data_IF_754427137651
#
_entry.id   IF_754427137651
#
_cell.length_a   1.000
_cell.length_b   1.000
_cell.length_c   1.000
_cell.angle_alpha   90.00
_cell.angle_beta   90.00
_cell.angle_gamma   90.00
#
_symmetry.space_group_name_H-M   'P 1'
#
loop_
_entity.id
_entity.type
_entity.pdbx_description
1 polymer ?
#
# COMPACT_ATOMS: atom_id res chain seq x y z
N UNK A 1 35.52 -33.19 -37.31
CA UNK A 1 35.65 -34.22 -37.24
C UNK A 1 37.14 -34.84 -36.51
N UNK A 2 37.48 -35.34 -35.45
CA UNK A 2 39.07 -35.42 -35.39
C UNK A 2 39.55 -36.83 -35.93
N UNK A 3 39.96 -37.51 -36.49
CA UNK A 3 40.50 -38.88 -37.12
C UNK A 3 41.12 -39.44 -36.52
N UNK A 4 41.29 -40.26 -35.15
CA UNK A 4 42.27 -40.97 -34.66
C UNK A 4 42.97 -42.05 -35.17
N UNK A 5 44.49 -42.16 -35.59
CA UNK A 5 44.92 -42.74 -36.39
C UNK A 5 45.95 -44.05 -35.88
N UNK A 6 46.06 -43.91 -34.51
CA UNK A 6 46.62 -45.05 -33.83
C UNK A 6 45.93 -45.94 -32.83
N UNK A 7 45.54 -47.05 -32.76
CA UNK A 7 44.58 -47.73 -31.57
C UNK A 7 45.08 -47.09 -30.09
N UNK A 8 44.29 -46.69 -29.54
CA UNK A 8 44.38 -46.34 -28.12
C UNK A 8 42.93 -45.94 -27.01
N UNK A 9 43.12 -46.12 -26.11
CA UNK A 9 42.09 -45.32 -25.42
C UNK A 9 41.79 -44.04 -25.16
N UNK A 10 40.96 -43.36 -25.64
CA UNK A 10 40.25 -42.42 -25.66
C UNK A 10 39.48 -42.08 -24.63
N UNK A 11 39.54 -41.37 -23.65
CA UNK A 11 38.46 -40.86 -22.80
C UNK A 11 37.82 -39.60 -23.14
N UNK A 12 36.46 -39.18 -22.82
CA UNK A 12 36.24 -38.06 -23.34
C UNK A 12 35.17 -37.80 -21.73
N UNK A 13 35.82 -37.22 -21.07
CA UNK A 13 34.90 -36.41 -19.91
C UNK A 13 33.79 -35.89 -20.42
N UNK A 14 32.52 -36.33 -20.04
CA UNK A 14 31.36 -35.66 -20.14
C UNK A 14 30.54 -35.00 -18.86
N UNK A 15 31.31 -33.68 -18.81
CA UNK A 15 30.38 -32.80 -17.31
C UNK A 15 29.04 -33.31 -17.14
N UNK A 16 28.21 -34.05 -16.51
CA UNK A 16 26.83 -34.28 -16.21
C UNK A 16 26.22 -33.41 -14.83
N UNK A 17 27.58 -32.55 -14.43
CA UNK A 17 26.81 -31.89 -13.56
C UNK A 17 26.05 -30.75 -13.68
N UNK A 18 24.58 -31.47 -13.06
CA UNK A 18 23.41 -30.14 -13.45
C UNK A 18 23.53 -29.30 -12.37
N UNK A 19 24.25 -28.01 -12.68
CA UNK A 19 24.04 -27.32 -12.39
C UNK A 19 22.47 -26.89 -11.79
N UNK A 20 21.97 -27.02 -10.74
CA UNK A 20 20.82 -26.18 -10.37
C UNK A 20 20.99 -25.31 -9.86
N UNK A 21 20.53 -24.77 -10.67
CA UNK A 21 20.79 -22.87 -10.71
C UNK A 21 20.04 -22.84 -9.20
N UNK A 22 20.57 -21.74 -8.49
CA UNK A 22 20.35 -21.68 -6.92
C UNK A 22 18.82 -20.30 -7.37
N UNK A 23 18.20 -20.92 -7.01
CA UNK A 23 16.92 -20.79 -6.81
C UNK A 23 16.75 -19.47 -5.79
N UNK A 24 16.47 -18.46 -5.67
CA UNK A 24 16.95 -17.42 -4.62
C UNK A 24 15.49 -17.74 -3.97
N UNK A 25 15.83 -18.90 -2.93
CA UNK A 25 14.86 -19.60 -1.40
C UNK A 25 14.71 -17.44 -0.73
N UNK A 26 15.02 -16.66 -1.23
CA UNK A 26 14.83 -15.79 -0.48
C UNK A 26 13.43 -14.89 -0.84
N UNK A 27 12.91 -15.49 -2.07
CA UNK A 27 11.71 -14.64 -2.55
C UNK A 27 10.59 -15.24 -2.09
N UNK A 28 9.45 -14.76 -1.85
CA UNK A 28 8.14 -15.45 -1.57
C UNK A 28 6.88 -14.47 -1.72
N UNK A 29 5.58 -14.88 -2.14
CA UNK A 29 4.72 -13.78 -2.29
C UNK A 29 3.40 -14.44 -1.14
N UNK A 30 2.80 -13.76 -0.90
CA UNK A 30 1.89 -13.42 -0.21
C UNK A 30 0.15 -12.87 -0.27
N UNK A 31 -0.90 -13.40 -0.01
CA UNK A 31 -1.99 -12.55 -0.59
C UNK A 31 -2.71 -12.69 0.70
N UNK A 32 -3.31 -11.54 0.98
CA UNK A 32 -4.44 -11.46 2.49
C UNK A 32 -4.80 -10.34 2.61
N UNK A 33 -5.73 -10.36 3.42
CA UNK A 33 -6.56 -8.86 4.38
C UNK A 33 -5.52 -7.92 4.74
N UNK A 34 -5.65 -7.01 4.79
CA UNK A 34 -5.49 -5.54 5.77
C UNK A 34 -6.36 -4.70 5.39
N UNK A 35 -6.48 -3.74 6.66
CA UNK A 35 -7.15 -2.55 6.57
C UNK A 35 -7.03 -1.08 5.67
N UNK A 36 -5.59 -1.24 5.63
CA UNK A 36 -4.72 -0.55 4.79
C UNK A 36 -3.76 -1.20 3.92
N UNK A 37 -3.71 0.01 2.60
CA UNK A 37 -3.10 -0.54 1.62
C UNK A 37 -3.75 -1.06 -0.08
N UNK A 38 -2.76 -0.94 -1.16
CA UNK A 38 -3.00 -0.82 -2.16
C UNK A 38 -3.68 -2.25 -2.70
N UNK A 39 -5.10 -2.09 -3.46
CA UNK A 39 -5.68 -3.48 -3.22
C UNK A 39 -5.54 -3.99 -4.53
N UNK A 40 -5.42 -3.63 -5.79
CA UNK A 40 -4.92 -3.69 -7.08
C UNK A 40 -3.86 -4.23 -7.49
N UNK A 41 -2.79 -3.35 -6.83
CA UNK A 41 -1.28 -4.07 -7.03
C UNK A 41 -0.70 -4.99 -6.36
N UNK A 42 0.24 -5.42 -7.20
CA UNK A 42 1.51 -6.46 -6.20
C UNK A 42 2.15 -5.24 -6.29
N UNK A 43 2.69 -5.01 -4.46
CA UNK A 43 3.56 -4.78 -4.15
C UNK A 43 4.87 -5.54 -3.71
N UNK A 44 6.17 -5.21 -4.52
CA UNK A 44 7.79 -5.69 -4.04
C UNK A 44 7.86 -5.32 -2.32
N UNK A 45 8.03 -5.64 -1.40
CA UNK A 45 8.49 -5.34 -0.41
C UNK A 45 9.97 -5.55 0.14
N UNK A 46 10.56 -4.82 0.87
CA UNK A 46 11.96 -5.77 1.55
C UNK A 46 12.40 -5.57 2.70
N UNK A 47 11.29 -4.57 3.29
CA UNK A 47 11.60 -4.76 4.45
C UNK A 47 10.90 -4.75 5.42
N UNK A 48 10.99 -5.21 6.91
CA UNK A 48 9.63 -5.34 7.58
C UNK A 48 9.05 -3.63 7.95
N UNK A 49 9.93 -2.68 8.04
CA UNK A 49 9.20 -1.31 8.09
C UNK A 49 8.18 -0.95 6.69
N UNK A 50 8.62 -1.68 5.53
CA UNK A 50 7.69 -0.82 4.40
C UNK A 50 7.07 -1.30 4.40
N UNK A 51 6.47 -3.11 4.95
CA UNK A 51 5.32 -3.65 5.22
C UNK A 51 4.64 -2.81 5.98
N UNK A 52 5.02 -2.92 7.16
CA UNK A 52 4.07 -1.70 8.24
C UNK A 52 3.69 -0.54 7.40
N UNK A 53 4.78 0.50 6.73
CA UNK A 53 3.98 1.31 6.26
C UNK A 53 2.98 1.14 5.38
N UNK A 54 2.69 0.01 4.44
CA UNK A 54 1.76 0.02 3.60
C UNK A 54 0.68 -0.70 3.97
N UNK A 55 0.77 -1.76 4.39
CA UNK A 55 -0.31 -2.20 5.36
C UNK A 55 -1.18 -2.24 6.58
N UNK A 56 0.26 -1.37 7.27
CA UNK A 56 -0.19 -1.07 8.79
C UNK A 56 0.41 -2.31 9.76
N UNK A 57 0.14 -2.00 10.91
CA UNK A 57 0.42 -2.85 11.91
C UNK A 57 -0.29 -4.19 12.08
N UNK A 58 0.40 -5.46 12.77
CA UNK A 58 0.04 -6.49 12.97
C UNK A 58 -1.32 -6.25 14.20
N UNK A 59 -2.26 -6.52 13.86
CA UNK A 59 -3.88 -6.50 15.00
C UNK A 59 -4.29 -8.32 15.14
N UNK A 60 -5.11 -7.92 16.12
CA UNK A 60 -6.09 -8.75 16.21
C UNK A 60 -6.75 -9.64 15.01
N UNK A 61 -7.17 -8.22 14.11
CA UNK A 61 -8.27 -8.80 12.71
C UNK A 61 -7.39 -8.53 11.67
N UNK A 62 -6.13 -8.44 11.29
CA UNK A 62 -5.67 -8.58 10.06
C UNK A 62 -5.34 -9.96 10.15
N UNK A 63 -5.36 -10.84 10.92
CA UNK A 63 -4.93 -12.11 10.58
C UNK A 63 -3.50 -13.12 10.67
N UNK A 64 -3.08 -13.82 9.84
CA UNK A 64 -2.22 -14.30 9.79
C UNK A 64 -1.42 -13.51 8.24
N UNK A 65 -1.91 -12.59 7.76
CA UNK A 65 -1.02 -11.96 6.54
C UNK A 65 0.16 -11.36 6.75
N UNK A 66 -0.13 -10.23 8.26
CA UNK A 66 0.74 -9.53 8.78
C UNK A 66 2.02 -10.31 9.64
N UNK A 67 2.02 -11.04 10.25
CA UNK A 67 2.93 -12.25 11.35
C UNK A 67 3.66 -12.62 10.26
N UNK A 68 2.81 -13.53 9.06
CA UNK A 68 3.78 -14.49 8.02
C UNK A 68 4.56 -13.61 7.16
N UNK A 69 4.23 -12.39 7.44
CA UNK A 69 4.64 -11.40 6.17
C UNK A 69 6.33 -11.04 7.06
N UNK A 70 5.63 -10.48 8.34
CA UNK A 70 6.92 -10.24 8.86
C UNK A 70 8.09 -10.69 9.32
N UNK A 71 7.97 -12.19 9.72
CA UNK A 71 8.51 -13.62 9.91
C UNK A 71 9.39 -13.52 8.65
N UNK A 72 8.42 -13.40 7.41
CA UNK A 72 9.37 -14.05 6.39
C UNK A 72 10.34 -12.83 5.80
N UNK A 73 10.35 -11.46 6.22
CA UNK A 73 11.22 -10.40 5.68
C UNK A 73 12.22 -10.31 7.15
N UNK A 74 11.96 -10.93 8.06
CA UNK A 74 13.49 -11.15 9.18
C UNK A 74 14.62 -11.74 8.80
N UNK A 75 14.40 -12.93 7.10
CA UNK A 75 15.01 -13.49 7.15
C UNK A 75 15.21 -13.43 5.66
N UNK A 76 13.94 -13.86 4.85
CA UNK A 76 14.07 -12.84 2.93
C UNK A 76 14.21 -11.42 3.06
N UNK A 77 14.47 -11.58 1.55
CA UNK A 77 14.69 -10.65 1.05
C UNK A 77 13.35 -9.79 0.05
N UNK A 78 12.60 -10.36 -0.74
CA UNK A 78 12.11 -10.10 -1.27
C UNK A 78 10.32 -10.89 -0.66
N UNK A 79 9.60 -10.13 -0.79
CA UNK A 79 7.96 -10.25 -0.60
C UNK A 79 7.47 -9.77 -1.45
N UNK A 80 6.73 -10.32 -2.66
CA UNK A 80 5.63 -9.95 -3.27
C UNK A 80 4.02 -10.21 -2.32
N UNK A 81 3.12 -8.98 -2.21
CA UNK A 81 2.58 -8.41 -1.25
C UNK A 81 1.00 -8.35 -1.82
N UNK A 82 -0.28 -8.69 -1.98
CA UNK A 82 -0.96 -8.66 -2.45
C UNK A 82 -2.49 -8.40 -1.72
N UNK A 83 -2.73 -7.42 -1.42
CA UNK A 83 -4.00 -7.05 -0.94
C UNK A 83 -5.29 -7.35 -1.26
N UNK A 84 -6.57 -8.23 -0.28
CA UNK A 84 -7.30 -8.83 -0.63
C UNK A 84 -8.65 -7.75 -0.25
N UNK A 85 -9.64 -7.15 -0.53
CA UNK A 85 -10.47 -6.69 0.40
C UNK A 85 -11.58 -6.54 -0.90
N UNK A 86 -13.11 -6.92 0.04
CA UNK A 86 -14.31 -6.75 -0.63
C UNK A 86 -14.82 -5.58 -0.06
N UNK A 87 -15.32 -4.81 -1.11
CA UNK A 87 -16.42 -3.52 -0.77
C UNK A 87 -15.66 -2.52 -0.49
N UNK A 88 -14.30 -2.22 0.03
CA UNK A 88 -13.54 -1.46 0.77
C UNK A 88 -13.51 -0.23 0.28
N UNK A 89 -13.83 0.95 0.66
CA UNK A 89 -14.07 2.39 0.92
C UNK A 89 -13.07 3.39 0.70
N UNK A 90 -13.26 4.17 -0.22
CA UNK A 90 -11.83 5.61 0.05
C UNK A 90 -12.73 6.26 1.09
N UNK A 91 -12.44 6.87 1.93
CA UNK A 91 -12.63 7.64 2.92
C UNK A 91 -12.28 9.41 2.56
N UNK A 92 -13.19 10.27 2.52
CA UNK A 92 -12.44 11.45 2.08
C UNK A 92 -13.77 12.66 2.61
N UNK A 93 -12.89 13.85 2.66
CA UNK A 93 -13.85 14.94 3.02
C UNK A 93 -14.09 16.20 2.16
N UNK A 94 -15.31 16.64 2.09
CA UNK A 94 -15.51 17.84 0.88
C UNK A 94 -15.17 19.24 1.99
N UNK A 95 -14.42 19.85 1.30
CA UNK A 95 -14.36 21.16 1.42
C UNK A 95 -15.05 22.26 0.47
N UNK A 96 -15.38 22.74 1.32
CA UNK A 96 -16.90 23.79 0.54
C UNK A 96 -16.17 25.16 0.37
N UNK A 97 -16.70 25.92 -0.03
CA UNK A 97 -16.24 27.23 -0.46
C UNK A 97 -16.55 28.09 0.50
N UNK A 98 -15.69 29.34 1.23
CA UNK A 98 -16.43 30.34 2.39
C UNK A 98 -17.24 30.88 1.88
N UNK A 99 -18.32 30.96 2.71
CA UNK A 99 -19.08 31.74 2.47
C UNK A 99 -20.45 30.74 1.44
N UNK A 100 -20.03 29.92 0.64
CA UNK A 100 -20.87 28.84 0.12
C UNK A 100 -21.74 27.87 1.16
N UNK A 101 -23.00 27.56 0.30
CA UNK A 101 -24.03 26.85 0.91
C UNK A 101 -23.49 25.58 1.38
N UNK A 102 -23.43 24.85 2.80
CA UNK A 102 -22.64 23.28 3.38
C UNK A 102 -21.71 24.07 4.36
N UNK A 103 -21.39 23.12 4.71
CA UNK A 103 -20.24 22.97 5.73
C UNK A 103 -19.07 21.69 5.09
N UNK A 104 -17.56 21.61 5.75
CA UNK A 104 -17.27 20.46 5.63
C UNK A 104 -17.42 19.42 6.09
N UNK A 105 -17.81 18.29 5.35
CA UNK A 105 -17.66 17.12 6.42
C UNK A 105 -17.19 15.82 5.09
N UNK A 106 -16.65 15.12 6.39
CA UNK A 106 -16.46 13.63 5.81
C UNK A 106 -17.77 12.82 4.97
N UNK A 107 -17.02 12.18 4.07
CA UNK A 107 -18.37 12.04 3.11
C UNK A 107 -18.92 10.58 3.84
N UNK A 108 -19.29 10.16 4.47
CA UNK A 108 -20.09 9.35 5.28
C UNK A 108 -19.85 7.86 4.94
N UNK A 109 -20.38 7.79 3.72
CA UNK A 109 -20.71 6.51 3.22
C UNK A 109 -19.42 5.97 2.73
N UNK A 110 -18.04 6.83 2.43
CA UNK A 110 -17.17 6.37 1.79
C UNK A 110 -17.27 6.40 0.18
N UNK A 111 -16.31 6.13 -0.86
CA UNK A 111 -16.58 6.14 -2.33
C UNK A 111 -15.89 4.88 -2.64
N UNK A 112 -15.72 4.11 -3.88
CA UNK A 112 -15.32 3.40 -4.09
C UNK A 112 -14.60 3.89 -4.90
N UNK A 113 -14.80 4.67 -5.54
CA UNK A 113 -13.53 5.38 -7.12
C UNK A 113 -13.62 6.65 -6.23
N UNK A 114 -12.29 7.43 -6.17
CA UNK A 114 -11.88 8.33 -5.82
C UNK A 114 -12.35 9.77 -7.23
N UNK A 115 -13.32 10.18 -6.76
CA UNK A 115 -13.98 11.32 -7.92
C UNK A 115 -14.13 12.64 -7.30
N UNK A 116 -14.32 13.73 -8.06
CA UNK A 116 -15.11 14.97 -7.55
C UNK A 116 -16.32 14.74 -7.08
N UNK A 117 -16.47 14.53 -6.09
CA UNK A 117 -18.17 14.88 -5.04
C UNK A 117 -18.69 16.07 -5.37
N UNK A 118 -19.86 15.89 -5.67
CA UNK A 118 -20.43 17.14 -6.28
C UNK A 118 -21.92 16.72 -5.04
N UNK A 119 -22.08 17.16 -4.24
CA UNK A 119 -23.22 16.96 -3.56
C UNK A 119 -24.33 18.49 -3.76
N UNK A 120 -25.30 17.76 -3.89
CA UNK A 120 -26.82 18.62 -4.27
C UNK A 120 -26.65 19.31 -3.33
N UNK A 121 -26.67 21.17 -3.44
CA UNK A 121 -27.24 21.65 -2.34
C UNK A 121 -25.65 22.38 -1.56
N UNK A 122 -24.27 21.77 -2.14
CA UNK A 122 -23.06 21.63 -1.57
C UNK A 122 -22.59 22.81 -2.85
N UNK A 123 -21.62 24.00 -2.25
CA UNK A 123 -20.57 24.72 -2.94
C UNK A 123 -19.28 24.21 -2.51
N UNK A 124 -18.76 22.51 -3.30
CA UNK A 124 -17.93 21.71 -2.85
C UNK A 124 -16.97 22.39 -3.86
N UNK A 125 -15.70 22.85 -3.36
CA UNK A 125 -14.46 23.19 -3.94
C UNK A 125 -13.64 22.51 -4.65
N UNK A 126 -13.33 21.74 -3.70
CA UNK A 126 -12.66 20.08 -4.10
C UNK A 126 -13.05 19.10 -2.72
N UNK A 127 -12.25 17.91 -2.83
CA UNK A 127 -12.38 16.89 -1.95
C UNK A 127 -11.45 16.05 -1.85
N UNK A 128 -10.89 16.32 -0.81
CA UNK A 128 -9.68 15.25 -0.16
C UNK A 128 -9.49 13.52 -0.13
N UNK A 129 -9.12 12.72 -0.66
CA UNK A 129 -9.45 11.21 -0.44
C UNK A 129 -8.10 10.82 0.41
N UNK A 130 -8.31 9.48 1.10
CA UNK A 130 -7.48 9.15 1.31
C UNK A 130 -6.95 8.08 0.21
N UNK A 131 -5.36 7.82 0.62
CA UNK A 131 -4.44 7.11 -0.67
C UNK A 131 -5.11 5.85 -1.31
N UNK A 132 -5.45 4.99 -0.26
CA UNK A 132 -5.70 3.87 -0.54
C UNK A 132 -7.39 3.59 0.16
N UNK A 133 -8.28 2.49 -0.44
CA UNK A 133 -9.32 2.49 0.39
C UNK A 133 -9.16 1.58 1.77
N UNK A 134 -9.98 1.76 2.67
CA UNK A 134 -10.56 1.18 4.00
C UNK A 134 -10.65 1.58 5.27
N UNK A 135 -10.33 1.06 6.05
CA UNK A 135 -10.92 1.79 7.67
C UNK A 135 -9.99 2.26 8.29
N UNK A 136 -8.72 2.51 8.06
CA UNK A 136 -7.68 3.28 7.86
C UNK A 136 -7.88 4.87 7.97
N UNK A 137 -8.73 4.76 7.03
CA UNK A 137 -9.27 6.20 6.54
C UNK A 137 -10.22 7.34 7.64
N UNK A 138 -10.62 6.10 8.46
CA UNK A 138 -11.91 7.04 9.62
C UNK A 138 -10.57 7.47 10.57
N UNK A 139 -9.12 7.38 10.61
CA UNK A 139 -8.71 7.78 12.02
C UNK A 139 -7.32 8.90 10.82
N UNK A 140 -7.94 9.59 9.98
CA UNK A 140 -7.52 10.82 9.40
C UNK A 140 -8.42 11.92 9.14
N UNK A 141 -7.57 12.90 10.21
CA UNK A 141 -8.44 13.89 10.22
C UNK A 141 -7.67 15.16 8.77
N UNK A 142 -8.16 16.36 8.53
CA UNK A 142 -7.46 17.26 7.85
C UNK A 142 -8.22 18.96 8.40
N UNK A 143 -6.91 19.50 8.42
CA UNK A 143 -7.19 21.07 8.89
C UNK A 143 -6.98 22.13 7.31
N UNK A 144 -7.48 22.68 7.02
CA UNK A 144 -7.02 24.41 6.43
C UNK A 144 -7.27 25.66 6.92
N UNK A 145 -5.81 25.82 7.29
CA UNK A 145 -5.06 27.02 8.23
C UNK A 145 -4.16 28.00 7.31
N UNK A 146 -3.70 29.58 7.92
CA UNK A 146 -3.24 29.46 7.15
C UNK A 146 -3.88 30.70 5.39
N UNK A 147 -4.91 30.86 5.38
CA UNK A 147 -5.76 31.32 4.37
C UNK A 147 -4.92 32.37 4.15
N UNK A 148 -4.24 33.20 3.07
CA UNK A 148 -3.56 33.92 2.86
C UNK A 148 -4.47 34.47 1.67
N UNK A 149 -5.41 35.65 1.76
CA UNK A 149 -6.35 36.31 0.24
C UNK A 149 -5.24 36.82 -0.33
N UNK A 150 -4.19 37.30 -0.08
CA UNK A 150 -3.41 38.14 -0.93
C UNK A 150 -2.65 37.57 -1.75
N UNK A 151 -1.80 36.33 -1.44
CA UNK A 151 -1.06 35.50 -1.98
C UNK A 151 -1.85 34.45 -2.83
N UNK A 152 -3.23 33.78 -2.43
CA UNK A 152 -4.04 32.83 -2.66
C UNK A 152 -3.61 31.50 -2.25
N UNK A 153 -3.25 31.69 -1.09
CA UNK A 153 -2.19 30.30 -0.55
C UNK A 153 -2.67 29.72 0.44
N UNK A 154 -3.01 28.42 1.27
CA UNK A 154 -3.76 28.27 2.36
C UNK A 154 -2.44 26.79 2.53
N UNK A 155 -2.64 26.36 3.60
CA UNK A 155 -1.68 25.31 4.25
C UNK A 155 -3.03 24.17 4.54
N UNK A 156 -2.69 22.68 3.99
CA UNK A 156 -3.22 21.54 4.63
C UNK A 156 -2.53 21.15 5.59
N UNK A 157 -3.12 20.57 6.81
CA UNK A 157 -2.21 19.97 7.48
C UNK A 157 -3.40 18.18 7.97
N UNK A 158 -2.71 17.37 7.64
CA UNK A 158 -2.99 16.47 7.75
C UNK A 158 -2.63 15.62 8.83
N UNK A 159 -3.74 14.91 9.94
CA UNK A 159 -3.61 14.26 11.42
C UNK A 159 -3.89 13.21 11.32
N UNK A 160 -3.33 12.32 11.47
CA UNK A 160 -3.45 10.63 12.20
C UNK A 160 -3.69 10.55 13.22
N UNK A 161 -4.72 9.88 13.97
CA UNK A 161 -5.27 9.50 15.01
C UNK A 161 -4.38 8.18 15.45
N UNK A 162 -3.95 8.36 16.98
CA UNK A 162 -3.06 7.77 17.73
C UNK A 162 -3.83 6.49 17.83
N UNK A 163 -3.38 4.95 18.87
CA UNK A 163 -4.31 4.23 19.99
C UNK A 163 -4.58 5.03 20.84
N UNK A 164 -4.60 6.00 21.27
CA UNK A 164 -4.65 6.60 22.46
C UNK A 164 -6.37 7.22 22.18
N UNK A 165 -6.39 7.94 20.81
CA UNK A 165 -7.33 8.67 20.31
C UNK A 165 -7.22 9.89 20.12
N UNK A 166 -5.84 10.44 19.95
CA UNK A 166 -5.21 11.79 19.86
C UNK A 166 -4.95 12.35 18.64
N UNK A 167 -4.49 12.91 18.15
CA UNK A 167 -4.57 13.17 16.67
C UNK A 167 -3.00 14.26 16.70
N UNK A 168 -2.16 13.55 16.05
CA UNK A 168 -1.08 13.92 15.85
C UNK A 168 -0.92 14.17 14.35
N UNK A 169 0.24 14.85 13.91
CA UNK A 169 0.39 16.02 12.52
C UNK A 169 1.46 14.98 11.86
#
# INVERSE_FOLDING_TARGET
>A
MGFYLSPGVFTRERDLSNIIPNIATTTAAIVGYSTKGDKDNIKLITTPQQFVEEYGEPNATNGYFHHSALVFLENGKNLYALRVCANAKYGGVNIIKSGGTGTNAAIAAGVTTPAVQTVSGQDVLFTIFGKDPGSWNNNLAVTIDEVDTNDFTFKIHVYQKDDDGNYIE
#
